data_IF_030097868491
#
_entry.id   IF_030097868491
#
_cell.length_a   1.000
_cell.length_b   1.000
_cell.length_c   1.000
_cell.angle_alpha   90.00
_cell.angle_beta   90.00
_cell.angle_gamma   90.00
#
_symmetry.space_group_name_H-M   'P 1'
#
loop_
_entity.id
_entity.type
_entity.pdbx_description
1 polymer ?
#
# COMPACT_ATOMS: atom_id res chain seq x y z
N UNK A 1 36.11 57.05 14.35
CA UNK A 1 34.87 56.99 13.09
C UNK A 1 34.75 55.14 13.92
N UNK A 2 33.44 54.79 14.20
CA UNK A 2 32.96 53.94 14.91
C UNK A 2 31.65 53.83 14.55
N UNK A 3 31.33 52.71 14.34
CA UNK A 3 29.98 51.82 13.70
C UNK A 3 29.73 51.52 12.47
N UNK A 4 29.89 50.29 12.23
CA UNK A 4 28.96 49.24 11.88
C UNK A 4 27.47 49.38 11.32
N UNK A 5 26.80 49.11 9.72
CA UNK A 5 25.64 49.04 10.08
C UNK A 5 25.61 47.91 8.50
N UNK A 6 25.46 46.93 9.64
CA UNK A 6 24.87 45.39 8.67
C UNK A 6 23.35 45.80 8.03
N UNK A 7 23.26 46.06 6.61
CA UNK A 7 21.68 45.39 6.44
C UNK A 7 21.11 44.04 6.38
N UNK A 8 20.62 44.26 7.50
CA UNK A 8 19.69 42.74 7.25
C UNK A 8 18.30 43.41 7.10
N UNK A 9 17.43 42.63 5.95
CA UNK A 9 16.51 42.77 5.63
C UNK A 9 15.87 41.49 6.43
N UNK A 10 14.97 41.34 7.36
CA UNK A 10 13.80 40.88 7.63
C UNK A 10 14.03 38.95 8.00
N UNK A 11 14.37 39.33 9.60
CA UNK A 11 14.06 38.38 9.97
C UNK A 11 12.60 37.27 9.53
N UNK A 12 13.49 35.67 9.33
CA UNK A 12 12.76 34.64 9.09
C UNK A 12 12.04 33.96 10.40
N UNK A 13 11.92 34.16 11.72
CA UNK A 13 11.51 34.30 12.97
C UNK A 13 10.32 34.46 13.01
N UNK A 14 9.25 34.68 12.48
CA UNK A 14 7.66 34.44 12.97
C UNK A 14 6.85 34.31 11.70
N UNK A 15 7.11 32.85 11.46
CA UNK A 15 6.02 31.78 11.00
C UNK A 15 5.10 30.72 12.40
N UNK A 16 3.79 31.87 12.29
CA UNK A 16 3.20 31.06 13.68
C UNK A 16 2.75 29.63 13.00
N UNK A 17 3.41 28.63 13.91
CA UNK A 17 3.18 27.10 13.51
C UNK A 17 4.17 26.60 13.15
N UNK A 18 5.61 27.26 13.52
CA UNK A 18 6.74 26.08 13.55
C UNK A 18 6.48 25.30 14.52
N UNK A 19 6.56 23.74 14.26
CA UNK A 19 6.50 22.80 15.43
C UNK A 19 7.64 23.10 16.18
N UNK A 20 7.48 22.47 17.72
CA UNK A 20 8.88 23.17 18.21
C UNK A 20 9.57 21.86 18.65
N UNK A 21 11.05 22.07 18.61
CA UNK A 21 12.09 21.21 18.80
C UNK A 21 11.11 19.72 18.84
N UNK A 22 10.90 19.24 20.02
CA UNK A 22 10.12 18.04 20.02
C UNK A 22 9.43 17.51 19.20
N UNK A 23 8.42 18.56 18.40
CA UNK A 23 7.45 18.12 17.15
C UNK A 23 7.91 17.96 16.04
N UNK A 24 8.78 18.86 16.12
CA UNK A 24 9.97 18.30 14.87
C UNK A 24 10.58 17.09 15.58
N UNK A 25 11.47 16.90 16.34
CA UNK A 25 11.80 15.22 16.54
C UNK A 25 10.61 14.49 16.12
N UNK A 26 9.52 14.57 16.77
CA UNK A 26 8.46 13.78 17.16
C UNK A 26 7.90 13.18 15.21
N UNK A 27 7.79 14.28 14.30
CA UNK A 27 7.85 14.01 13.23
C UNK A 27 8.33 13.76 12.29
N UNK A 28 9.71 13.55 12.74
CA UNK A 28 11.25 12.95 12.44
C UNK A 28 10.81 11.57 12.78
N UNK A 29 10.45 11.39 14.07
CA UNK A 29 10.26 9.92 14.84
C UNK A 29 9.28 9.36 14.31
N UNK A 30 7.91 9.94 13.62
CA UNK A 30 6.60 9.18 13.37
C UNK A 30 7.08 9.34 11.85
N UNK A 31 7.88 10.14 10.92
CA UNK A 31 8.45 9.92 9.53
C UNK A 31 9.07 8.33 9.42
N UNK A 32 10.40 8.07 10.41
CA UNK A 32 10.93 7.15 10.48
C UNK A 32 11.02 5.73 10.88
N UNK A 33 9.39 5.88 11.63
CA UNK A 33 9.08 4.50 11.57
C UNK A 33 8.11 4.32 10.54
N UNK A 34 8.13 4.91 9.43
CA UNK A 34 7.41 4.63 8.38
C UNK A 34 7.25 4.13 7.23
N UNK A 35 8.90 3.57 7.41
CA UNK A 35 9.84 3.22 6.26
C UNK A 35 10.83 2.43 6.98
N UNK A 36 10.85 1.16 7.82
CA UNK A 36 11.30 0.35 8.59
C UNK A 36 11.59 -0.79 7.22
N UNK A 37 13.22 -0.40 6.56
CA UNK A 37 13.52 -1.62 5.55
C UNK A 37 13.59 -2.89 5.73
N UNK A 38 12.10 -3.52 5.27
CA UNK A 38 11.68 -5.14 5.55
C UNK A 38 11.57 -5.76 4.40
N UNK A 39 12.92 -5.83 4.25
CA UNK A 39 12.90 -7.20 2.76
C UNK A 39 11.53 -7.99 2.72
N UNK A 40 10.67 -8.10 2.46
CA UNK A 40 9.26 -8.65 2.63
C UNK A 40 8.87 -9.49 1.07
N UNK A 41 9.50 -10.79 1.75
CA UNK A 41 9.66 -11.73 1.25
C UNK A 41 7.98 -12.87 0.94
N UNK A 42 6.83 -11.87 0.95
CA UNK A 42 5.54 -12.29 1.41
C UNK A 42 4.62 -11.78 0.02
N UNK A 43 3.33 -11.73 0.61
CA UNK A 43 2.04 -11.14 -0.16
C UNK A 43 1.51 -9.98 0.29
N UNK A 44 1.21 -9.09 -0.34
CA UNK A 44 0.44 -7.71 0.54
C UNK A 44 -1.03 -7.79 -0.15
N UNK A 45 -1.77 -7.62 0.71
CA UNK A 45 -3.44 -7.49 0.44
C UNK A 45 -3.73 -6.04 1.06
N UNK A 46 -4.23 -5.35 0.18
CA UNK A 46 -5.04 -4.25 0.13
C UNK A 46 -6.52 -4.11 0.08
N UNK A 47 -7.11 -4.40 1.30
CA UNK A 47 -8.67 -4.73 1.33
C UNK A 47 -9.29 -3.29 1.75
N UNK A 48 -10.68 -2.95 1.06
CA UNK A 48 -11.42 -2.16 1.21
C UNK A 48 -12.51 -2.61 2.32
N UNK A 49 -12.13 -1.47 3.65
CA UNK A 49 -12.93 -2.03 4.77
C UNK A 49 -14.37 -2.06 4.76
N UNK A 50 -15.26 -1.52 3.56
CA UNK A 50 -16.52 -1.60 3.04
C UNK A 50 -16.77 -2.72 2.27
N UNK A 51 -15.86 -3.20 1.82
CA UNK A 51 -16.03 -4.82 1.06
C UNK A 51 -16.00 -6.33 2.32
N UNK A 52 -15.05 -5.65 3.32
CA UNK A 52 -15.53 -7.00 4.41
C UNK A 52 -16.30 -7.57 4.82
N UNK A 53 -17.13 -8.88 4.92
CA UNK A 53 -18.06 -9.21 4.65
C UNK A 53 -18.60 -9.51 6.64
N UNK A 54 -19.55 -9.09 7.20
CA UNK A 54 -20.07 -9.22 8.47
C UNK A 54 -19.06 -10.51 9.29
N UNK A 55 -18.37 -9.96 10.47
CA UNK A 55 -17.66 -11.07 10.64
C UNK A 55 -16.18 -11.67 10.19
N UNK A 56 -16.12 -11.34 8.99
CA UNK A 56 -15.11 -12.62 8.41
C UNK A 56 -13.95 -11.36 7.93
N UNK A 57 -13.53 -10.55 8.90
CA UNK A 57 -12.39 -9.86 9.20
C UNK A 57 -10.86 -10.55 9.47
N UNK A 58 -10.07 -10.47 8.01
CA UNK A 58 -8.98 -10.97 8.26
C UNK A 58 -7.87 -10.70 9.55
N UNK A 59 -7.30 -11.88 9.85
CA UNK A 59 -5.95 -11.29 10.86
C UNK A 59 -5.04 -10.40 9.87
N UNK A 60 -4.56 -9.75 10.51
CA UNK A 60 -3.02 -8.49 9.95
C UNK A 60 -1.89 -9.07 9.33
N UNK A 61 -1.82 -10.19 10.14
CA UNK A 61 -0.41 -10.92 9.68
C UNK A 61 -1.06 -12.61 9.57
N UNK A 62 -0.62 -13.45 9.07
CA UNK A 62 -0.51 -14.29 9.02
C UNK A 62 0.68 -15.05 7.83
N UNK A 63 1.14 -16.65 8.10
CA UNK A 63 1.67 -17.72 7.40
C UNK A 63 0.99 -18.80 6.61
N UNK A 64 1.04 -19.15 5.55
CA UNK A 64 0.41 -19.99 4.58
C UNK A 64 1.53 -20.32 3.98
N UNK A 65 1.51 -22.23 3.98
CA UNK A 65 2.60 -22.84 3.51
C UNK A 65 3.66 -21.94 3.24
N UNK A 66 4.43 -21.34 4.07
CA UNK A 66 5.29 -20.75 3.71
C UNK A 66 5.38 -19.02 3.64
N UNK A 67 4.60 -18.82 2.93
CA UNK A 67 4.58 -17.23 2.61
C UNK A 67 3.58 -16.23 3.43
N UNK A 68 4.31 -15.43 4.00
CA UNK A 68 3.96 -14.59 4.65
C UNK A 68 2.89 -13.43 4.10
N UNK A 69 1.82 -13.48 5.07
CA UNK A 69 1.01 -12.62 4.01
C UNK A 69 0.80 -11.48 5.44
N UNK A 70 0.63 -10.21 4.79
CA UNK A 70 0.17 -8.78 5.56
C UNK A 70 -0.91 -8.24 4.80
N UNK A 71 -2.40 -8.19 5.71
CA UNK A 71 -3.18 -7.33 5.77
C UNK A 71 -2.84 -5.66 5.57
N UNK A 72 -3.54 -5.01 4.83
CA UNK A 72 -3.92 -3.62 4.82
C UNK A 72 -4.73 -3.29 4.56
N UNK A 73 -6.00 -2.95 5.53
CA UNK A 73 -7.05 -2.21 5.58
C UNK A 73 -7.22 -0.97 5.45
N UNK A 74 -7.64 -0.34 4.07
CA UNK A 74 -7.88 0.61 3.87
C UNK A 74 -9.38 1.52 3.47
N UNK A 75 -10.04 2.82 3.87
CA UNK A 75 -11.12 3.05 3.87
C UNK A 75 -11.98 3.00 2.67
N UNK A 76 -10.99 2.69 1.40
CA UNK A 76 -11.71 2.71 0.40
C UNK A 76 -10.71 1.67 -0.60
N UNK A 77 -10.64 0.82 -1.57
CA UNK A 77 -9.86 0.28 -2.63
C UNK A 77 -10.29 1.63 -3.02
N UNK A 78 -10.10 2.54 -3.74
CA UNK A 78 -9.73 3.98 -4.28
C UNK A 78 -8.42 4.84 -4.02
N UNK A 79 -7.91 4.05 -2.66
CA UNK A 79 -7.33 4.81 -2.08
C UNK A 79 -6.23 3.89 -2.29
N UNK A 80 -6.01 2.87 -3.02
CA UNK A 80 -5.02 2.30 -3.71
C UNK A 80 -4.19 3.16 -4.26
N UNK A 81 -2.39 3.12 -4.47
CA UNK A 81 -1.99 4.13 -5.24
C UNK A 81 -0.97 3.37 -5.86
N UNK A 82 -0.57 3.09 -7.25
CA UNK A 82 0.21 2.47 -7.88
C UNK A 82 1.70 2.45 -7.05
N UNK A 83 2.06 3.60 -6.06
CA UNK A 83 3.24 3.39 -5.77
C UNK A 83 3.31 2.77 -4.84
N UNK A 84 2.35 2.56 -3.96
CA UNK A 84 2.20 1.50 -3.18
C UNK A 84 2.29 0.00 -3.07
N UNK A 85 1.45 -0.14 -4.44
CA UNK A 85 1.63 -1.51 -5.33
C UNK A 85 2.89 -1.61 -5.49
N UNK A 86 3.77 -1.25 -6.14
CA UNK A 86 5.66 -1.07 -6.63
C UNK A 86 5.93 -1.28 -5.66
N UNK A 87 6.29 -0.80 -4.35
CA UNK A 87 6.72 -0.41 -3.07
C UNK A 87 6.59 -1.81 -2.68
N UNK A 88 5.61 -2.66 -2.48
CA UNK A 88 4.95 -3.99 -2.32
C UNK A 88 5.96 -5.37 -2.87
N UNK A 89 6.03 -5.24 -4.29
CA UNK A 89 6.60 -5.62 -5.26
C UNK A 89 8.39 -5.14 -4.59
N UNK A 90 8.80 -4.51 -5.22
CA UNK A 90 10.16 -3.98 -4.63
C UNK A 90 10.92 -4.15 -3.99
N UNK A 91 10.19 -4.48 -2.87
CA UNK A 91 10.44 -4.98 -1.46
C UNK A 91 10.46 -6.45 -1.52
N UNK A 92 10.69 -6.59 -2.47
CA UNK A 92 11.27 -8.34 -2.43
C UNK A 92 9.83 -9.39 -2.37
N UNK A 93 8.25 -8.61 -2.42
CA UNK A 93 7.35 -9.34 -2.68
C UNK A 93 6.85 -10.30 -3.74
N UNK A 94 6.16 -11.39 -3.40
CA UNK A 94 5.67 -12.25 -4.34
C UNK A 94 4.56 -11.58 -5.03
N UNK A 95 3.76 -11.01 -4.50
CA UNK A 95 2.64 -10.47 -5.17
C UNK A 95 2.16 -9.37 -4.27
N UNK A 96 1.14 -8.36 -4.87
CA UNK A 96 0.13 -7.39 -4.26
C UNK A 96 -1.52 -7.97 -4.63
N UNK A 97 -2.14 -8.06 -4.03
CA UNK A 97 -3.40 -8.59 -3.78
C UNK A 97 -4.37 -7.13 -3.44
N UNK A 98 -5.22 -7.11 -4.43
CA UNK A 98 -6.35 -5.55 -4.06
C UNK A 98 -7.29 -6.25 -3.89
N UNK A 99 -8.10 -6.26 -3.11
CA UNK A 99 -9.78 -6.51 -2.70
C UNK A 99 -10.56 -5.72 -2.64
N UNK A 100 -11.41 -4.82 -3.72
CA UNK A 100 -12.68 -4.03 -3.94
C UNK A 100 -14.00 -4.98 -3.65
N UNK A 101 -14.79 -4.06 -3.46
CA UNK A 101 -16.19 -4.06 -3.98
C UNK A 101 -16.51 -4.45 -5.28
N UNK A 102 -17.54 -5.28 -5.89
CA UNK A 102 -17.68 -5.14 -7.29
C UNK A 102 -17.99 -4.53 -7.84
N UNK A 103 -18.17 -4.56 -9.05
CA UNK A 103 -18.61 -3.28 -9.79
C UNK A 103 -20.04 -2.70 -9.62
N UNK A 104 -20.37 -1.61 -9.86
CA UNK A 104 -21.22 -0.84 -9.81
C UNK A 104 -22.14 -1.07 -8.14
N UNK A 105 -21.26 -1.60 -7.47
CA UNK A 105 -22.02 -1.42 -6.31
C UNK A 105 -21.23 -0.51 -4.99
N UNK A 106 -20.00 -0.04 -5.28
CA UNK A 106 -19.06 0.75 -4.54
C UNK A 106 -19.72 1.77 -3.88
N UNK A 107 -19.62 1.77 -2.95
CA UNK A 107 -20.03 3.00 -1.72
C UNK A 107 -19.10 4.24 -1.64
N UNK A 108 -18.17 4.46 -2.28
CA UNK A 108 -17.28 5.66 -2.72
C UNK A 108 -17.58 5.94 -4.40
N UNK A 109 -18.63 5.81 -4.83
CA UNK A 109 -19.04 5.98 -6.29
C UNK A 109 -18.04 5.18 -7.53
N UNK A 110 -16.98 5.38 -7.51
CA UNK A 110 -16.09 4.95 -8.42
C UNK A 110 -14.58 3.96 -7.59
N UNK A 111 -14.54 3.86 -6.84
CA UNK A 111 -13.07 3.85 -6.02
C UNK A 111 -13.03 2.49 -6.89
N UNK A 112 -13.91 1.56 -6.64
CA UNK A 112 -13.28 0.03 -7.00
C UNK A 112 -12.60 -0.06 -8.45
N UNK A 113 -13.38 0.71 -9.49
CA UNK A 113 -12.92 1.59 -11.12
C UNK A 113 -11.83 2.06 -11.03
N UNK A 114 -11.70 2.66 -10.16
CA UNK A 114 -10.05 3.31 -10.28
C UNK A 114 -8.64 2.26 -9.93
N UNK A 115 -9.08 1.39 -8.68
CA UNK A 115 -8.66 0.90 -8.65
C UNK A 115 -8.16 -0.27 -9.54
N UNK A 116 -9.41 -0.97 -10.22
CA UNK A 116 -8.66 -1.55 -11.51
C UNK A 116 -8.18 -0.71 -12.67
N UNK A 117 -8.32 0.11 -12.90
CA UNK A 117 -7.71 0.87 -13.82
C UNK A 117 -5.98 1.09 -13.50
N UNK A 118 -5.89 1.20 -12.06
CA UNK A 118 -4.71 1.02 -11.32
C UNK A 118 -3.76 0.32 -11.27
N UNK A 119 -4.59 -1.53 -11.12
CA UNK A 119 -3.66 -2.99 -10.98
C UNK A 119 -4.03 -3.05 -12.58
N UNK A 120 -4.64 -2.88 -13.36
CA UNK A 120 -4.46 -3.42 -14.67
C UNK A 120 -3.19 -2.15 -15.58
N UNK A 121 -2.72 -1.21 -15.36
CA UNK A 121 -1.41 0.11 -15.14
C UNK A 121 -0.41 -0.80 -14.67
N UNK A 122 -0.22 -1.42 -13.53
CA UNK A 122 0.93 -1.98 -12.92
C UNK A 122 0.93 -3.23 -13.41
N UNK A 123 -0.03 -4.31 -13.85
CA UNK A 123 -0.22 -5.01 -15.10
C UNK A 123 1.05 -4.80 -16.10
N UNK A 124 0.56 -3.89 -17.00
CA UNK A 124 1.01 -3.57 -18.07
C UNK A 124 2.64 -3.13 -17.98
N UNK A 125 3.07 -2.26 -16.82
CA UNK A 125 4.42 -1.72 -16.15
C UNK A 125 5.14 -2.95 -15.92
N UNK A 126 4.77 -3.89 -15.27
CA UNK A 126 5.66 -5.01 -15.01
C UNK A 126 5.43 -6.04 -16.19
N UNK A 127 4.82 -6.22 -17.11
CA UNK A 127 4.74 -6.42 -18.24
C UNK A 127 5.91 -6.08 -19.08
N UNK A 128 6.41 -4.65 -19.29
CA UNK A 128 7.11 -3.90 -19.47
C UNK A 128 8.51 -4.30 -19.50
N UNK A 129 8.55 -4.19 -18.21
CA UNK A 129 10.40 -4.60 -17.38
C UNK A 129 10.82 -6.10 -17.16
N UNK A 130 9.74 -6.72 -17.93
CA UNK A 130 10.13 -7.94 -18.37
C UNK A 130 9.47 -9.77 -16.44
N UNK A 131 8.97 -8.49 -16.10
CA UNK A 131 8.31 -9.33 -14.70
C UNK A 131 6.52 -9.78 -15.28
N UNK A 132 6.28 -10.85 -14.16
CA UNK A 132 4.83 -11.53 -14.61
C UNK A 132 3.72 -10.52 -14.11
N UNK A 133 2.92 -9.72 -15.25
CA UNK A 133 1.72 -9.26 -15.04
C UNK A 133 1.28 -9.91 -14.43
N UNK A 134 0.89 -11.31 -13.66
CA UNK A 134 0.03 -11.72 -12.79
C UNK A 134 0.23 -11.37 -11.00
N UNK A 135 1.33 -10.86 -10.70
CA UNK A 135 2.00 -10.30 -9.19
C UNK A 135 1.09 -9.26 -8.56
N UNK A 136 0.32 -8.41 -9.64
CA UNK A 136 -0.41 -7.80 -9.39
C UNK A 136 -2.05 -8.30 -9.74
N UNK A 137 -2.94 -8.60 -8.89
CA UNK A 137 -4.57 -9.07 -8.77
C UNK A 137 -5.02 -7.98 -8.26
N UNK A 138 -6.29 -7.90 -8.99
CA UNK A 138 -7.73 -7.09 -8.27
C UNK A 138 -8.60 -8.30 -7.90
N UNK A 139 -9.54 -8.30 -6.88
CA UNK A 139 -10.49 -9.49 -6.83
C UNK A 139 -11.81 -8.64 -5.91
N UNK A 140 -12.88 -8.95 -6.62
CA UNK A 140 -14.16 -8.34 -6.16
C UNK A 140 -14.75 -8.93 -5.27
N UNK A 141 -15.14 -8.69 -3.98
CA UNK A 141 -15.79 -9.21 -3.07
C UNK A 141 -17.17 -8.50 -2.60
N UNK A 142 -18.19 -9.63 -2.32
CA UNK A 142 -19.24 -9.08 -1.86
C UNK A 142 -19.95 -9.02 -0.43
N UNK A 143 -20.98 -8.74 -0.15
CA UNK A 143 -21.24 -9.33 1.34
C UNK A 143 -20.94 -10.87 1.26
N UNK A 144 -21.55 -11.46 0.32
CA UNK A 144 -22.24 -12.92 1.07
C UNK A 144 -20.73 -13.86 0.23
N UNK A 145 -19.47 -13.05 -0.28
CA UNK A 145 -18.39 -14.26 -0.70
C UNK A 145 -17.63 -14.05 0.32
N UNK A 146 -17.04 -15.57 0.22
CA UNK A 146 -15.84 -16.28 1.29
C UNK A 146 -14.83 -15.25 0.94
N UNK A 147 -14.40 -14.31 1.75
CA UNK A 147 -13.46 -13.29 1.83
C UNK A 147 -12.16 -14.06 1.90
N UNK A 148 -12.07 -14.97 3.03
CA UNK A 148 -10.96 -16.02 3.49
C UNK A 148 -10.33 -16.95 2.26
N UNK A 149 -11.72 -17.69 1.61
CA UNK A 149 -11.19 -18.49 0.54
C UNK A 149 -10.74 -18.10 -0.23
N UNK A 150 -11.26 -16.86 -0.69
CA UNK A 150 -11.22 -16.00 -1.76
C UNK A 150 -9.30 -15.22 -1.92
N UNK A 151 -8.93 -14.95 -0.61
CA UNK A 151 -7.81 -14.75 -0.25
C UNK A 151 -6.72 -15.54 -0.51
N UNK A 152 -6.70 -16.66 0.45
CA UNK A 152 -6.28 -17.74 0.35
C UNK A 152 -5.88 -18.51 -1.12
N UNK A 153 -6.93 -18.34 -1.92
CA UNK A 153 -6.66 -18.92 -3.34
C UNK A 153 -5.52 -18.26 -4.11
N UNK A 154 -5.86 -16.77 -3.83
CA UNK A 154 -5.11 -15.65 -4.33
C UNK A 154 -3.13 -15.93 -4.15
N UNK A 155 -3.39 -16.36 -2.80
CA UNK A 155 -1.93 -16.69 -2.21
C UNK A 155 -1.24 -17.69 -2.37
N UNK A 156 -2.10 -18.77 -2.78
CA UNK A 156 -1.14 -20.05 -3.50
C UNK A 156 -1.17 -20.21 -4.94
N UNK A 157 -1.97 -18.97 -5.60
CA UNK A 157 -1.41 -18.01 -7.23
C UNK A 157 -0.08 -17.78 -7.07
N UNK A 158 0.21 -17.00 -6.12
CA UNK A 158 1.27 -15.99 -5.96
C UNK A 158 1.96 -17.45 -5.37
N UNK A 159 2.02 -17.91 -4.60
CA UNK A 159 3.35 -19.07 -4.09
C UNK A 159 3.66 -19.82 -5.46
N UNK A 160 2.20 -20.37 -5.92
CA UNK A 160 2.87 -20.74 -7.44
C UNK A 160 3.67 -20.21 -8.75
N UNK A 161 3.82 -18.99 -8.54
CA UNK A 161 4.61 -18.06 -8.95
C UNK A 161 5.92 -17.95 -8.66
N UNK A 162 6.14 -18.39 -7.77
CA UNK A 162 7.43 -18.27 -7.07
C UNK A 162 8.18 -16.77 -6.64
N UNK A 163 9.17 -17.08 -6.31
CA UNK A 163 10.17 -15.53 -5.72
C UNK A 163 10.22 -14.43 -6.74
N UNK A 164 10.06 -13.28 -6.34
CA UNK A 164 10.26 -12.23 -7.07
C UNK A 164 11.96 -12.02 -7.55
N UNK A 165 11.88 -11.72 -8.89
CA UNK A 165 12.69 -11.84 -9.14
C UNK A 165 14.02 -10.16 -9.07
N UNK A 166 13.01 -9.51 -8.12
CA UNK A 166 14.07 -7.90 -7.91
C UNK A 166 14.62 -7.49 -6.70
N UNK A 167 14.64 -8.23 -6.40
CA UNK A 167 15.92 -8.76 -5.13
C UNK A 167 16.61 -10.42 -5.37
N UNK A 168 17.01 -10.38 -6.54
CA UNK A 168 18.12 -11.97 -6.76
C UNK A 168 19.23 -10.87 -7.38
#
# INVERSE_FOLDING_TARGET
MRLSRAFLPVGLRDIPGRPSKEVTSLMAKCGENLMSESIYTGVTVYICHRCIPQGSRLPRQWTQDGVRVRVIELPCSGKTDTQYLFHAIESGGRGVLVVACPQGECHLAQGNYRAEVRIRTVRRLLAEIGMEPERAELLHCSQDSDLSGLVREAVERFRAMGESPVLA
#
